data_IF_286898788520
#
_entry.id   IF_286898788520
#
_cell.length_a   1.000
_cell.length_b   1.000
_cell.length_c   1.000
_cell.angle_alpha   90.00
_cell.angle_beta   90.00
_cell.angle_gamma   90.00
#
_symmetry.space_group_name_H-M   'P 1'
#
loop_
_entity.id
_entity.type
_entity.pdbx_description
1 polymer ?
#
# COMPACT_ATOMS: atom_id res chain seq x y z
N UNK A 1 -1.49 -14.05 -32.12
CA UNK A 1 -2.42 -14.79 -31.21
C UNK A 1 -2.19 -14.48 -29.72
N UNK A 2 -3.41 -14.52 -29.26
CA UNK A 2 -3.74 -13.91 -28.18
C UNK A 2 -3.09 -15.91 -27.18
N UNK A 3 -2.57 -15.59 -26.16
CA UNK A 3 -1.88 -16.48 -25.66
C UNK A 3 -3.56 -16.91 -25.00
N UNK A 4 -3.49 -18.33 -25.21
CA UNK A 4 -4.51 -18.77 -24.62
C UNK A 4 -4.25 -19.80 -23.42
N UNK A 5 -3.93 -19.01 -22.33
CA UNK A 5 -3.66 -19.33 -20.85
C UNK A 5 -5.11 -19.89 -19.82
N UNK A 6 -4.94 -20.71 -19.71
CA UNK A 6 -6.18 -21.14 -18.52
C UNK A 6 -5.94 -20.61 -17.56
N UNK A 7 -6.95 -20.53 -16.67
CA UNK A 7 -7.52 -20.10 -15.47
C UNK A 7 -6.54 -20.43 -14.49
N UNK A 8 -5.72 -21.49 -14.53
CA UNK A 8 -4.38 -21.91 -13.35
C UNK A 8 -3.74 -21.35 -13.80
N UNK A 9 -3.35 -21.10 -15.34
CA UNK A 9 -1.68 -20.29 -15.73
C UNK A 9 -2.14 -19.11 -15.38
N UNK A 10 -3.37 -18.21 -15.83
CA UNK A 10 -3.65 -16.81 -15.72
C UNK A 10 -3.20 -16.28 -13.91
N UNK A 11 -3.69 -17.02 -12.91
CA UNK A 11 -3.58 -17.02 -11.80
C UNK A 11 -2.17 -17.03 -11.35
N UNK A 12 -1.42 -18.71 -11.71
CA UNK A 12 0.34 -18.15 -11.46
C UNK A 12 0.76 -16.99 -11.83
N UNK A 13 0.28 -16.58 -13.37
CA UNK A 13 1.04 -15.57 -13.89
C UNK A 13 0.79 -13.74 -12.92
N UNK A 14 -0.54 -14.11 -12.20
CA UNK A 14 -0.60 -12.82 -12.16
C UNK A 14 0.06 -12.58 -10.33
N UNK A 15 -0.09 -14.11 -10.17
CA UNK A 15 1.17 -14.31 -8.77
C UNK A 15 2.47 -13.94 -9.11
N UNK A 16 2.62 -14.33 -10.12
CA UNK A 16 3.96 -13.55 -10.85
C UNK A 16 4.68 -12.06 -11.36
N UNK A 17 3.20 -11.70 -11.48
CA UNK A 17 3.69 -10.26 -11.79
C UNK A 17 2.89 -9.23 -10.68
N UNK A 18 3.27 -9.84 -9.46
CA UNK A 18 2.88 -9.10 -8.34
C UNK A 18 4.23 -9.10 -7.50
N UNK A 19 4.96 -10.19 -7.85
CA UNK A 19 6.34 -10.49 -6.78
C UNK A 19 7.13 -9.75 -7.60
N UNK A 20 7.66 -9.67 -9.04
CA UNK A 20 8.18 -9.36 -9.93
C UNK A 20 7.95 -8.01 -10.17
N UNK A 21 7.26 -7.90 -10.05
CA UNK A 21 6.39 -5.75 -10.41
C UNK A 21 7.27 -5.55 -9.48
N UNK A 22 6.62 -5.59 -7.94
CA UNK A 22 6.99 -5.04 -6.76
C UNK A 22 8.68 -4.68 -6.49
N UNK A 23 9.22 -5.99 -7.04
CA UNK A 23 10.84 -5.98 -6.47
C UNK A 23 11.67 -4.94 -7.88
N UNK A 24 10.66 -5.09 -9.32
CA UNK A 24 11.31 -4.12 -9.78
C UNK A 24 11.02 -2.77 -9.79
N UNK A 25 9.53 -2.26 -9.43
CA UNK A 25 8.91 -1.19 -9.03
C UNK A 25 9.81 -0.94 -7.81
N UNK A 26 10.38 -1.30 -6.67
CA UNK A 26 11.37 -0.90 -5.72
C UNK A 26 12.74 -0.56 -6.54
N UNK A 27 13.23 -1.14 -7.23
CA UNK A 27 14.48 -1.12 -8.04
C UNK A 27 15.00 -0.08 -9.22
N UNK A 28 13.68 0.68 -9.77
CA UNK A 28 13.98 1.03 -11.02
C UNK A 28 12.88 2.18 -10.53
N UNK A 29 11.84 2.73 -9.67
CA UNK A 29 11.26 3.37 -9.58
C UNK A 29 9.90 3.44 -11.03
N UNK A 30 8.92 3.84 -10.70
CA UNK A 30 8.21 4.68 -11.83
C UNK A 30 8.45 4.76 -13.36
N UNK A 31 9.48 5.99 -13.25
CA UNK A 31 9.80 6.98 -14.72
C UNK A 31 10.67 5.37 -14.87
N UNK A 32 11.41 4.45 -14.22
CA UNK A 32 12.56 3.89 -15.47
C UNK A 32 12.31 2.84 -15.67
N UNK A 33 10.92 2.50 -14.76
CA UNK A 33 10.18 0.67 -15.08
C UNK A 33 9.93 0.85 -16.63
N UNK A 34 10.14 -0.19 -17.22
CA UNK A 34 10.04 -1.09 -19.09
C UNK A 34 9.24 -1.84 -18.77
N UNK A 35 8.20 -2.13 -19.19
CA UNK A 35 7.03 -3.10 -19.84
C UNK A 35 8.07 -4.44 -20.53
N UNK A 36 9.22 -3.85 -21.17
CA UNK A 36 9.72 -5.32 -21.60
C UNK A 36 10.59 -6.33 -19.96
N UNK A 37 11.14 -5.60 -19.34
CA UNK A 37 11.43 -5.94 -18.40
C UNK A 37 10.44 -6.65 -17.51
N UNK A 38 9.45 -6.21 -17.04
CA UNK A 38 8.44 -6.95 -16.72
C UNK A 38 8.11 -8.02 -17.18
N UNK A 39 7.89 -8.40 -18.72
CA UNK A 39 7.34 -9.08 -19.50
C UNK A 39 8.56 -10.49 -19.17
N UNK A 40 9.75 -9.91 -19.37
CA UNK A 40 10.88 -10.89 -19.67
C UNK A 40 10.84 -11.81 -18.06
N UNK A 41 11.02 -10.79 -16.73
CA UNK A 41 10.79 -11.27 -15.36
C UNK A 41 9.68 -11.99 -15.28
N UNK A 42 8.59 -12.20 -15.93
CA UNK A 42 7.56 -13.30 -15.38
C UNK A 42 7.82 -14.67 -16.50
N UNK A 43 8.40 -14.69 -18.11
CA UNK A 43 8.76 -15.66 -18.41
C UNK A 43 7.28 -15.34 -19.59
N UNK A 44 7.37 -14.24 -20.34
CA UNK A 44 6.14 -13.76 -21.33
C UNK A 44 6.84 -13.06 -22.01
N UNK A 45 6.17 -13.02 -23.11
CA UNK A 45 7.03 -12.10 -24.52
C UNK A 45 6.09 -10.40 -24.30
N UNK A 46 6.73 -9.23 -24.82
CA UNK A 46 5.81 -8.01 -24.63
C UNK A 46 4.47 -7.79 -24.95
N UNK A 47 4.33 -8.53 -25.95
CA UNK A 47 2.99 -8.37 -26.63
C UNK A 47 1.84 -8.71 -25.83
N UNK A 48 2.31 -10.20 -24.83
CA UNK A 48 1.51 -10.64 -24.42
C UNK A 48 1.16 -10.18 -23.17
N UNK A 49 2.08 -9.52 -22.42
CA UNK A 49 1.71 -8.38 -21.00
C UNK A 49 0.35 -7.83 -21.00
N UNK A 50 0.22 -7.26 -22.34
CA UNK A 50 -0.68 -6.61 -23.29
C UNK A 50 -2.24 -6.86 -23.29
N UNK A 51 -2.26 -8.42 -23.20
CA UNK A 51 -3.12 -9.50 -22.54
C UNK A 51 -4.00 -9.29 -20.98
N UNK A 52 -2.92 -8.47 -20.30
CA UNK A 52 -3.50 -8.34 -18.65
C UNK A 52 -3.34 -7.27 -18.65
N UNK A 53 -2.55 -6.24 -18.88
CA UNK A 53 -2.43 -4.76 -19.05
C UNK A 53 -2.28 -3.83 -19.67
N UNK A 54 -3.62 -2.91 -19.86
CA UNK A 54 -3.45 -2.16 -21.10
C UNK A 54 -1.96 -1.15 -21.10
N UNK A 55 -1.76 -1.02 -20.26
CA UNK A 55 -0.46 -0.07 -20.02
C UNK A 55 0.41 -0.26 -18.67
N UNK A 56 1.56 0.45 -18.69
CA UNK A 56 2.78 0.57 -17.43
C UNK A 56 1.92 0.89 -15.99
N UNK A 57 1.07 2.39 -16.72
CA UNK A 57 0.37 2.57 -15.26
C UNK A 57 -0.83 1.97 -14.81
N UNK A 58 -1.41 1.00 -15.71
CA UNK A 58 -1.81 0.50 -15.29
C UNK A 58 -1.66 -0.98 -14.47
N UNK A 59 -0.51 -1.19 -14.68
CA UNK A 59 0.20 -2.30 -14.02
C UNK A 59 0.52 -1.83 -12.79
N UNK A 60 1.24 -0.76 -12.53
CA UNK A 60 1.05 0.43 -11.36
C UNK A 60 0.37 0.63 -10.34
N UNK A 61 -0.94 0.87 -10.94
CA UNK A 61 -2.23 1.04 -9.73
C UNK A 61 -2.67 -0.41 -9.70
N UNK A 62 -2.58 -1.57 -10.74
CA UNK A 62 -2.96 -2.45 -9.96
C UNK A 62 -1.74 -3.16 -8.85
N UNK A 63 -0.72 -2.92 -8.58
CA UNK A 63 0.31 -3.63 -8.39
C UNK A 63 0.30 -2.48 -6.63
N UNK A 64 -0.25 -1.54 -6.44
CA UNK A 64 -0.59 -0.59 -5.44
C UNK A 64 -2.04 -0.95 -4.93
N UNK A 65 -3.01 -1.23 -5.84
CA UNK A 65 -4.20 -1.70 -4.95
C UNK A 65 -4.00 -3.08 -4.62
N UNK A 66 -3.55 -4.25 -4.73
CA UNK A 66 -3.14 -5.42 -4.94
C UNK A 66 -2.35 -5.53 -3.01
N UNK A 67 -0.88 -4.30 -3.24
CA UNK A 67 -0.80 -4.13 -1.91
C UNK A 67 -1.59 -3.45 -0.85
N UNK A 68 -2.75 -2.31 -1.14
CA UNK A 68 -3.94 -2.17 -0.20
C UNK A 68 -4.52 -3.17 -0.05
N UNK A 69 -5.04 -4.25 -0.92
CA UNK A 69 -6.15 -5.38 -0.38
C UNK A 69 -5.52 -6.34 0.61
N UNK A 70 -3.95 -6.57 0.43
CA UNK A 70 -2.69 -7.59 1.41
C UNK A 70 -3.19 -6.70 2.85
N UNK A 71 -2.60 -4.74 3.24
CA UNK A 71 -3.19 -4.45 4.35
C UNK A 71 -4.45 -4.49 4.83
N UNK A 72 -5.22 -4.32 3.94
CA UNK A 72 -6.87 -4.82 4.61
C UNK A 72 -6.57 -5.92 5.07
N UNK A 73 -6.73 -6.77 4.30
CA UNK A 73 -6.57 -8.66 4.38
C UNK A 73 -5.58 -8.57 5.97
N UNK A 74 -4.85 -8.09 6.25
CA UNK A 74 -3.42 -8.33 7.64
C UNK A 74 -4.34 -7.63 8.82
N UNK A 75 -4.60 -6.34 8.21
CA UNK A 75 -5.80 -6.02 9.29
C UNK A 75 -7.56 -6.69 10.04
N UNK A 76 -7.85 -7.67 8.93
CA UNK A 76 -9.03 -7.83 9.35
C UNK A 76 -8.36 -9.37 9.83
N UNK A 77 -7.22 -10.14 9.32
CA UNK A 77 -6.43 -11.02 10.59
C UNK A 77 -6.57 -10.68 12.24
N UNK A 78 -6.10 -9.90 12.05
CA UNK A 78 -5.70 -9.19 13.73
C UNK A 78 -6.96 -8.83 14.15
N UNK A 79 -7.89 -8.17 13.53
CA UNK A 79 -9.55 -8.16 14.10
C UNK A 79 -10.17 -9.43 14.55
N UNK A 80 -9.71 -10.29 13.97
CA UNK A 80 -10.29 -11.58 14.25
C UNK A 80 -9.59 -12.58 15.28
N UNK A 81 -8.49 -12.20 15.27
CA UNK A 81 -7.30 -12.72 16.81
C UNK A 81 -8.11 -12.05 18.41
N UNK A 82 -8.45 -10.57 18.38
CA UNK A 82 -9.00 -10.16 19.13
C UNK A 82 -10.15 -9.99 19.15
N UNK A 83 -10.96 -10.90 20.41
CA UNK A 83 -12.42 -10.80 20.07
C UNK A 83 -13.07 -9.76 20.80
N UNK A 84 -12.56 -8.69 21.45
CA UNK A 84 -13.04 -7.79 22.04
C UNK A 84 -12.49 -6.70 20.64
N UNK A 85 -11.63 -5.84 21.31
CA UNK A 85 -10.53 -4.32 20.69
C UNK A 85 -9.68 -4.91 20.67
N UNK A 86 -9.15 -4.63 19.90
CA UNK A 86 -7.62 -4.95 19.18
C UNK A 86 -6.86 -3.14 20.27
N UNK A 87 -6.04 -4.00 21.02
CA UNK A 87 -5.36 -2.79 21.98
C UNK A 87 -4.15 -1.88 21.04
N UNK A 88 -3.89 -0.84 21.47
CA UNK A 88 -3.24 0.07 21.00
C UNK A 88 -1.76 -0.35 20.37
N UNK A 89 -1.12 -1.22 21.40
CA UNK A 89 0.37 -1.75 20.76
C UNK A 89 0.57 -2.42 19.84
N UNK A 90 -0.84 -3.46 19.48
CA UNK A 90 -0.68 -4.21 18.30
C UNK A 90 -1.03 -3.21 17.04
N UNK A 91 -1.97 -2.52 17.13
CA UNK A 91 -2.34 -1.57 16.46
C UNK A 91 -1.22 -0.52 15.75
N UNK A 92 -0.40 0.23 16.45
CA UNK A 92 1.01 0.14 16.14
C UNK A 92 2.10 -0.67 15.95
N UNK A 93 1.78 -1.46 16.04
CA UNK A 93 3.10 -2.42 15.41
C UNK A 93 2.23 -2.79 14.03
N UNK A 94 1.19 -3.19 13.68
CA UNK A 94 0.71 -3.06 12.43
C UNK A 94 0.96 -1.82 11.56
N UNK A 95 0.95 -0.85 11.77
CA UNK A 95 1.21 0.37 11.08
C UNK A 95 2.63 0.53 10.96
N UNK A 96 3.36 0.54 12.20
CA UNK A 96 4.98 0.12 11.60
C UNK A 96 5.35 -0.65 10.46
N UNK A 97 4.51 -2.05 10.46
CA UNK A 97 4.97 -3.13 9.74
C UNK A 97 5.07 -3.21 8.14
N UNK A 98 3.10 -2.20 8.57
CA UNK A 98 3.15 -1.60 7.07
C UNK A 98 3.87 -0.60 6.23
N UNK A 99 4.27 0.27 7.10
CA UNK A 99 5.32 1.25 6.25
C UNK A 99 6.77 0.78 6.13
N UNK A 100 7.07 0.02 7.16
CA UNK A 100 8.52 -0.67 7.11
C UNK A 100 9.18 -1.72 6.40
N UNK A 101 8.06 -2.77 5.73
CA UNK A 101 8.50 -3.82 5.05
C UNK A 101 8.22 -3.45 3.42
N UNK A 102 6.85 -2.66 3.41
CA UNK A 102 5.97 -2.85 2.37
C UNK A 102 5.71 -1.62 1.95
N UNK A 103 5.92 -0.62 2.30
CA UNK A 103 5.61 0.55 1.89
C UNK A 103 5.45 0.87 0.53
N UNK A 104 4.90 0.77 -0.44
CA UNK A 104 4.74 0.89 -2.04
C UNK A 104 4.98 2.30 -2.49
N UNK A 105 4.51 3.17 -1.39
CA UNK A 105 4.54 4.84 -2.20
C UNK A 105 6.39 5.05 -1.84
N UNK A 106 7.04 4.27 -0.84
CA UNK A 106 8.62 4.39 -0.96
C UNK A 106 9.10 3.85 -2.52
N UNK A 107 8.57 3.61 -3.62
CA UNK A 107 8.55 2.82 -4.41
C UNK A 107 8.41 4.38 -6.58
N UNK A 108 7.62 5.33 -5.26
CA UNK A 108 7.39 6.21 -6.28
C UNK A 108 7.85 7.54 -5.92
N UNK A 109 8.70 8.60 -6.77
CA UNK A 109 8.94 9.69 -6.23
C UNK A 109 7.29 10.84 -5.95
N UNK A 110 7.58 11.85 -5.40
CA UNK A 110 6.88 12.62 -5.00
C UNK A 110 6.17 13.09 -6.66
N UNK A 111 6.69 13.42 -7.92
CA UNK A 111 6.18 13.40 -9.15
C UNK A 111 5.19 12.20 -9.67
N UNK A 112 5.92 11.03 -9.10
CA UNK A 112 5.16 10.16 -10.26
C UNK A 112 4.02 9.84 -9.18
N UNK A 113 4.29 9.80 -7.81
CA UNK A 113 2.26 10.14 -7.24
C UNK A 113 1.78 10.93 -7.43
N UNK A 114 2.06 12.33 -8.02
CA UNK A 114 1.39 13.59 -8.66
C UNK A 114 0.63 13.14 -10.29
N UNK A 115 1.69 12.46 -10.60
CA UNK A 115 1.05 12.28 -11.69
C UNK A 115 -0.16 11.14 -11.98
N UNK A 116 0.27 10.28 -10.84
CA UNK A 116 -0.51 9.46 -11.06
C UNK A 116 -2.20 9.55 -10.49
N UNK A 117 -1.80 10.42 -9.44
CA UNK A 117 -3.21 10.79 -8.37
C UNK A 117 -3.72 12.06 -9.50
N UNK A 118 -3.51 12.96 -10.00
CA UNK A 118 -4.15 13.20 -11.26
C UNK A 118 -5.18 12.31 -12.16
N UNK A 119 -4.35 11.70 -12.70
CA UNK A 119 -4.32 10.51 -13.39
C UNK A 119 -5.61 9.59 -13.37
N UNK A 120 -5.39 8.62 -11.83
CA UNK A 120 -6.23 7.68 -11.31
C UNK A 120 -6.72 7.80 -10.31
N UNK A 121 -6.62 8.87 -9.31
CA UNK A 121 -7.01 9.31 -7.97
C UNK A 121 -6.36 8.56 -7.05
N UNK A 122 -5.04 8.23 -6.72
CA UNK A 122 -4.94 7.29 -6.23
C UNK A 122 -4.97 6.89 -4.36
N UNK A 123 -5.03 8.65 -3.62
CA UNK A 123 -5.16 8.86 -2.85
C UNK A 123 -6.99 9.89 -2.73
N UNK A 124 -7.57 9.32 -3.53
CA UNK A 124 -8.72 10.07 -3.08
C UNK A 124 -9.31 9.50 -2.13
N UNK A 125 -9.58 10.41 -0.84
CA UNK A 125 -9.66 10.34 0.33
C UNK A 125 -11.01 11.14 1.04
N UNK A 126 -11.42 11.06 -0.63
CA UNK A 126 -12.99 12.15 -0.61
C UNK A 126 -13.88 10.88 -1.34
N UNK A 127 -13.70 9.80 -1.04
CA UNK A 127 -14.71 8.59 -1.58
C UNK A 127 -15.78 8.40 -0.61
N UNK A 128 -16.90 7.91 -1.34
CA UNK A 128 -18.27 7.19 0.13
C UNK A 128 -17.58 6.21 0.94
N UNK A 129 -16.79 5.76 0.56
CA UNK A 129 -16.14 4.44 1.08
C UNK A 129 -15.47 4.49 2.29
N UNK A 130 -15.25 6.03 2.38
CA UNK A 130 -14.17 6.36 3.59
C UNK A 130 -14.72 6.56 5.29
N UNK A 131 -15.95 6.67 5.30
CA UNK A 131 -16.60 7.39 6.70
C UNK A 131 -17.01 5.46 7.28
N UNK A 132 -17.32 4.26 5.85
CA UNK A 132 -17.79 3.09 6.17
C UNK A 132 -16.54 2.69 6.51
N UNK A 133 -15.27 2.57 6.05
CA UNK A 133 -13.87 2.14 6.44
C UNK A 133 -13.74 2.70 7.96
N UNK A 134 -13.71 4.17 7.84
CA UNK A 134 -13.40 4.74 9.37
C UNK A 134 -14.77 3.99 10.91
N UNK A 135 -15.37 3.97 10.12
CA UNK A 135 -16.61 3.13 11.18
C UNK A 135 -16.36 1.55 11.23
N UNK A 136 -15.75 0.86 10.08
CA UNK A 136 -15.48 -0.07 10.21
C UNK A 136 -14.31 -0.53 11.35
N UNK A 137 -13.22 0.03 11.12
CA UNK A 137 -11.91 0.05 11.82
C UNK A 137 -11.98 0.30 12.90
N UNK A 138 -12.77 1.72 13.80
CA UNK A 138 -13.24 2.13 14.47
C UNK A 138 -14.04 1.07 15.64
N UNK A 139 -14.69 0.26 14.80
CA UNK A 139 -15.64 -0.84 15.69
C UNK A 139 -14.60 -2.21 16.20
N UNK A 140 -13.15 -1.95 15.37
CA UNK A 140 -12.53 -3.06 15.94
C UNK A 140 -11.43 -2.44 16.90
N UNK A 141 -11.51 -1.19 17.28
CA UNK A 141 -10.27 -0.05 18.13
C UNK A 141 -10.92 -0.34 19.24
N UNK A 142 -9.87 -0.16 20.87
CA UNK A 142 -10.69 0.06 22.09
C UNK A 142 -10.37 1.84 22.37
N UNK A 143 -11.89 2.36 21.31
CA UNK A 143 -11.54 3.78 20.92
C UNK A 143 -13.48 4.10 21.78
N UNK A 144 -13.49 5.27 22.04
CA UNK A 144 -14.75 6.19 22.36
C UNK A 144 -14.15 7.59 21.48
N UNK A 145 -13.38 7.73 20.43
CA UNK A 145 -13.17 8.59 19.65
C UNK A 145 -14.17 9.31 19.15
N UNK A 146 -14.00 10.48 18.16
CA UNK A 146 -15.11 10.81 16.98
C UNK A 146 -14.70 10.57 15.82
N UNK A 147 -15.43 10.35 14.97
CA UNK A 147 -15.17 10.50 13.59
C UNK A 147 -13.59 11.95 13.09
N UNK A 148 -14.04 12.75 13.60
CA UNK A 148 -12.98 14.31 13.14
C UNK A 148 -11.57 13.45 14.00
N UNK A 149 -11.36 12.87 15.49
CA UNK A 149 -10.14 12.17 15.24
C UNK A 149 -9.78 11.14 14.68
N UNK A 150 -11.01 10.38 13.90
CA UNK A 150 -10.27 9.19 13.25
C UNK A 150 -9.44 10.22 11.78
N UNK A 151 -10.04 11.20 11.32
CA UNK A 151 -9.85 11.55 10.46
C UNK A 151 -8.41 12.12 10.81
N UNK A 152 -8.07 13.08 11.65
CA UNK A 152 -6.91 13.77 12.36
C UNK A 152 -5.52 12.75 12.43
N UNK A 153 -6.56 11.12 12.73
CA UNK A 153 -5.09 10.31 13.18
C UNK A 153 -4.34 10.02 11.49
N UNK A 154 -5.89 9.55 10.68
CA UNK A 154 -5.67 9.41 9.03
C UNK A 154 -4.84 9.91 8.17
N UNK A 155 -4.98 11.67 8.75
CA UNK A 155 -4.09 12.46 8.33
C UNK A 155 -2.54 12.77 8.78
N UNK A 156 -2.45 12.63 10.42
CA UNK A 156 -1.26 12.65 10.44
C UNK A 156 0.01 10.95 10.31
N UNK A 157 -0.99 9.83 10.33
CA UNK A 157 -0.94 8.81 9.57
C UNK A 157 0.12 8.58 7.85
N UNK A 158 -0.79 9.38 7.32
CA UNK A 158 -0.22 10.26 5.94
C UNK A 158 0.66 10.66 5.60
N UNK A 159 1.06 11.83 6.70
CA UNK A 159 2.32 12.48 6.89
C UNK A 159 3.38 11.61 7.46
N UNK A 160 3.71 10.45 7.65
CA UNK A 160 4.67 9.72 8.18
C UNK A 160 4.76 8.52 7.25
N UNK A 161 3.82 8.14 6.21
CA UNK A 161 3.80 7.27 5.29
C UNK A 161 4.64 8.44 4.55
N UNK A 162 4.47 9.65 4.10
CA UNK A 162 4.85 10.27 3.12
C UNK A 162 6.48 10.99 3.32
N UNK A 163 6.94 11.42 4.61
CA UNK A 163 7.94 11.17 5.18
C UNK A 163 8.46 10.81 5.51
N UNK A 164 8.73 9.13 5.19
CA UNK A 164 9.18 7.89 4.89
C UNK A 164 9.04 7.60 3.59
N UNK A 165 9.04 8.12 2.73
CA UNK A 165 9.11 7.20 1.48
C UNK A 165 10.68 7.40 0.77
N UNK A 166 11.30 8.47 1.59
CA UNK A 166 12.87 8.88 0.67
C UNK A 166 13.82 8.42 2.47
N UNK A 167 13.78 7.17 2.51
CA UNK A 167 14.87 7.19 3.75
C UNK A 167 16.60 7.11 3.38
N UNK A 168 16.82 7.50 2.41
CA UNK A 168 18.35 7.86 1.78
C UNK A 168 18.52 8.98 2.10
N UNK A 169 17.20 9.74 2.90
CA UNK A 169 17.67 11.15 3.02
C UNK A 169 17.60 11.76 4.99
N UNK A 170 17.20 10.22 5.82
CA UNK A 170 17.21 9.78 6.96
C UNK A 170 18.43 9.49 7.27
N UNK A 171 18.31 9.49 8.68
CA UNK A 171 19.70 8.53 9.53
C UNK A 171 18.85 7.56 9.76
N UNK A 172 18.81 6.48 9.18
CA UNK A 172 18.66 5.06 9.60
C UNK A 172 18.69 4.62 10.85
N UNK A 173 19.92 5.14 11.88
CA UNK A 173 20.03 4.60 13.11
C UNK A 173 19.02 4.75 14.06
N UNK A 174 18.25 6.23 13.82
CA UNK A 174 17.25 7.04 14.57
C UNK A 174 15.79 6.73 13.81
N UNK A 175 15.59 6.55 12.69
CA UNK A 175 14.08 6.69 11.79
C UNK A 175 13.01 5.44 12.63
N UNK A 176 13.88 4.34 12.35
CA UNK A 176 12.80 3.17 13.03
C UNK A 176 12.35 3.85 14.76
N UNK A 177 13.19 4.42 15.56
CA UNK A 177 12.62 4.63 16.98
C UNK A 177 12.07 6.33 16.61
N UNK A 178 12.54 6.95 16.21
CA UNK A 178 11.20 8.55 15.87
C UNK A 178 10.12 7.86 15.02
N UNK A 179 10.43 7.49 13.81
CA UNK A 179 8.53 6.65 13.18
C UNK A 179 7.86 6.02 14.09
N UNK A 180 7.94 5.26 15.38
CA UNK A 180 7.47 4.24 16.02
C UNK A 180 6.44 5.09 17.25
N UNK A 181 7.34 6.26 17.60
CA UNK A 181 7.34 6.94 18.70
C UNK A 181 5.73 8.40 18.05
N UNK A 182 6.11 8.96 15.96
CA UNK A 182 5.39 9.20 15.49
C UNK A 182 4.05 8.57 15.10
N UNK A 183 4.14 7.24 15.09
CA UNK A 183 2.91 6.24 15.18
C UNK A 183 1.83 6.19 16.25
N UNK A 184 2.68 5.79 17.73
CA UNK A 184 2.47 5.88 18.70
C UNK A 184 1.15 7.57 19.35
N UNK A 185 1.80 8.71 18.63
CA UNK A 185 1.34 10.00 19.04
C UNK A 185 0.06 10.00 17.87
N UNK A 186 0.50 9.13 16.77
CA UNK A 186 -1.12 9.29 15.50
C UNK A 186 -1.61 8.71 16.34
N UNK A 187 -1.63 7.16 17.12
CA UNK A 187 -2.90 6.44 17.40
C UNK A 187 -3.31 7.10 18.39
N UNK A 188 -2.51 7.66 19.68
CA UNK A 188 -3.50 8.57 20.29
C UNK A 188 -4.66 9.87 20.15
N UNK A 189 -5.05 9.75 18.89
CA UNK A 189 -5.84 10.57 18.15
C UNK A 189 -7.30 9.59 18.37
N UNK A 190 -6.78 8.33 18.34
CA UNK A 190 -8.12 7.67 18.01
C UNK A 190 -8.59 6.50 19.00
N UNK A 191 -7.18 6.32 19.94
CA UNK A 191 -6.99 5.52 21.46
C UNK A 191 -7.50 6.33 22.47
#
# INVERSE_FOLDING_TARGET
MPANFTKEERAALIKKFYKQGYILLKKFGYKKLKIVDIASSVGIGTGTFYNFFKSKDEFIIWLINKRKDETVKQFLSISKEYSNEIPMEVFEKFLFDTISHNNIYRCLTQDDYNILQEKYGLLDNRNEKIEENAKFMMSKLATTKSFDNFFLFSEAYTIIIIGTSDLNKLNTKFTDKAVKRLIHSACQFIY
#
